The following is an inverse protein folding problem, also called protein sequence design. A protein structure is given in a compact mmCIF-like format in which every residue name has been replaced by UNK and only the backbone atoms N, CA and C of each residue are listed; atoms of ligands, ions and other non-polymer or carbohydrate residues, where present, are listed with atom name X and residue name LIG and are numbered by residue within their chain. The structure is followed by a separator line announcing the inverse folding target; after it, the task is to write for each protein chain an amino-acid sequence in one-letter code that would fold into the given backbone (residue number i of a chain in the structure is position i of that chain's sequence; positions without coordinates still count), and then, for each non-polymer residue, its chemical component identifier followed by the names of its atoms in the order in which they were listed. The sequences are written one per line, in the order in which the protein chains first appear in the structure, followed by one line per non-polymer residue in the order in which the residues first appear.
data_IF_587819639660
#
_entry.id   IF_587819639660
#
_cell.length_a   1.000
_cell.length_b   1.000
_cell.length_c   1.000
_cell.angle_alpha   90.00
_cell.angle_beta   90.00
_cell.angle_gamma   90.00
#
_symmetry.space_group_name_H-M   'P 1'
#
loop_
_entity.id
_entity.type
_entity.pdbx_description
1 polymer ?
#
# COMPACT_ATOMS: atom_id res chain seq x y z
N UNK A 1 36.02 -13.29 -18.45
CA UNK A 1 35.17 -13.95 -18.14
C UNK A 1 33.79 -13.90 -18.64
N UNK A 2 32.94 -13.79 -18.65
CA UNK A 2 31.92 -14.15 -19.11
C UNK A 2 31.09 -13.02 -18.60
N UNK A 3 30.29 -12.90 -19.22
CA UNK A 3 29.40 -11.71 -18.72
C UNK A 3 28.60 -12.55 -17.39
N UNK A 4 28.54 -11.82 -16.74
CA UNK A 4 27.48 -12.05 -15.33
C UNK A 4 26.33 -12.56 -15.43
N UNK A 5 25.92 -13.95 -14.85
CA UNK A 5 24.02 -14.05 -15.15
C UNK A 5 24.03 -13.68 -14.34
N UNK A 6 22.64 -13.15 -14.03
CA UNK A 6 21.88 -11.91 -13.15
C UNK A 6 21.11 -13.62 -12.46
N UNK A 7 21.30 -13.37 -11.25
CA UNK A 7 20.89 -14.86 -10.23
C UNK A 7 19.93 -13.90 -9.27
N UNK A 8 18.78 -13.76 -9.48
CA UNK A 8 17.58 -13.27 -7.97
C UNK A 8 18.56 -13.05 -6.57
N UNK A 9 18.87 -14.43 -6.56
CA UNK A 9 18.99 -14.13 -5.16
C UNK A 9 20.08 -14.06 -4.49
N UNK A 10 20.73 -13.77 -5.64
CA UNK A 10 22.48 -13.70 -5.69
C UNK A 10 22.28 -11.71 -5.76
N UNK A 11 21.58 -11.46 -6.54
CA UNK A 11 21.56 -9.65 -7.51
C UNK A 11 21.31 -8.93 -6.54
N UNK A 12 20.13 -9.53 -5.41
CA UNK A 12 19.19 -8.22 -4.60
C UNK A 12 19.67 -8.91 -2.98
N UNK A 13 18.97 -7.67 -2.32
CA UNK A 13 19.21 -8.03 -1.13
C UNK A 13 18.31 -8.56 -0.39
N UNK A 14 18.66 -9.45 0.71
CA UNK A 14 17.38 -9.96 1.46
C UNK A 14 15.67 -8.96 1.50
N UNK A 15 15.99 -7.78 2.09
CA UNK A 15 14.99 -7.24 2.01
C UNK A 15 13.92 -7.26 0.41
N UNK A 16 14.83 -7.02 -0.22
CA UNK A 16 14.44 -6.89 -1.77
C UNK A 16 13.36 -8.45 -1.87
N UNK A 17 14.13 -9.82 -1.75
CA UNK A 17 13.49 -10.53 -2.03
C UNK A 17 12.68 -10.96 -1.04
N UNK A 18 12.81 -10.79 0.36
CA UNK A 18 11.52 -10.80 1.12
C UNK A 18 10.50 -9.89 0.84
N UNK A 19 10.51 -9.07 0.51
CA UNK A 19 8.74 -8.31 -0.10
C UNK A 19 8.59 -8.80 -1.08
N UNK A 20 9.54 -8.79 -2.10
CA UNK A 20 9.54 -8.85 -3.39
C UNK A 20 8.30 -10.55 -3.70
N UNK A 21 8.46 -11.12 -2.80
CA UNK A 21 7.60 -12.91 -2.66
C UNK A 21 7.09 -13.26 -1.97
N UNK A 22 6.33 -12.09 -0.73
CA UNK A 22 6.08 -12.39 0.35
C UNK A 22 4.59 -12.11 -0.49
N UNK A 23 3.40 -12.70 0.13
CA UNK A 23 2.30 -12.94 -0.55
C UNK A 23 1.00 -13.02 0.32
N UNK A 24 1.43 -13.33 1.71
CA UNK A 24 0.43 -12.67 2.68
C UNK A 24 -0.37 -11.21 3.14
N UNK A 25 0.13 -10.43 2.41
CA UNK A 25 0.04 -9.15 2.56
C UNK A 25 -1.03 -8.82 0.81
N UNK A 26 -0.80 -9.73 -0.07
CA UNK A 26 -1.97 -9.62 -1.33
C UNK A 26 -3.43 -9.99 -0.57
N UNK A 27 -4.21 -9.41 -0.52
CA UNK A 27 -5.56 -9.58 0.00
C UNK A 27 -6.36 -8.48 0.07
N UNK A 28 -7.64 -8.43 -0.19
CA UNK A 28 -8.73 -7.76 -0.44
C UNK A 28 -9.48 -7.40 0.81
N UNK A 29 -9.60 -5.88 1.58
CA UNK A 29 -9.93 -6.11 2.84
C UNK A 29 -11.46 -5.85 1.85
N UNK A 30 -12.41 -6.25 2.91
CA UNK A 30 -13.96 -6.02 2.79
C UNK A 30 -14.16 -4.67 2.91
N UNK A 31 -13.74 -4.69 3.98
CA UNK A 31 -14.24 -2.91 4.94
C UNK A 31 -12.98 -2.61 5.40
N UNK A 32 -12.67 -2.05 4.25
CA UNK A 32 -11.30 -1.38 5.01
C UNK A 32 -11.62 0.14 5.32
N UNK A 33 -10.39 0.68 6.59
CA UNK A 33 -10.97 1.99 6.94
C UNK A 33 -9.98 2.93 6.13
N UNK A 34 -9.16 2.62 5.36
CA UNK A 34 -9.08 3.35 4.07
C UNK A 34 -8.50 2.60 2.91
N UNK A 35 -9.03 3.04 1.50
CA UNK A 35 -8.65 2.87 0.99
C UNK A 35 -8.38 3.63 -0.79
N UNK A 36 -6.98 3.11 -1.24
CA UNK A 36 -6.83 3.93 -2.22
C UNK A 36 -6.17 2.96 -3.37
N UNK A 37 -6.41 3.33 -4.50
CA UNK A 37 -5.70 2.79 -6.18
C UNK A 37 -5.39 3.59 -6.90
N UNK A 38 -4.21 3.23 -7.27
CA UNK A 38 -3.77 4.56 -8.41
C UNK A 38 -2.71 3.28 -9.48
N UNK A 39 -3.09 4.20 -10.55
CA UNK A 39 -2.46 3.57 -11.86
C UNK A 39 -1.52 3.91 -12.17
N UNK A 40 -0.48 3.67 -12.89
CA UNK A 40 1.02 3.94 -13.21
C UNK A 40 1.52 4.57 -14.70
N UNK A 41 1.71 5.17 -15.01
CA UNK A 41 2.47 5.37 -16.54
C UNK A 41 2.44 3.53 -17.41
N UNK A 42 3.19 3.00 -16.46
CA UNK A 42 3.58 1.57 -17.15
C UNK A 42 1.96 1.13 -17.43
N UNK A 43 0.72 1.67 -16.73
CA UNK A 43 -0.38 0.42 -16.98
C UNK A 43 -0.48 -0.13 -15.40
N UNK A 44 0.55 -0.17 -14.62
CA UNK A 44 0.15 -1.39 -13.42
C UNK A 44 -0.57 -0.48 -12.40
N UNK A 45 -1.46 -1.80 -11.76
CA UNK A 45 -2.16 -0.62 -10.68
C UNK A 45 -2.24 -1.30 -9.31
N UNK A 46 -1.71 -0.51 -8.24
CA UNK A 46 -1.69 -0.98 -6.91
C UNK A 46 -3.12 -0.22 -6.58
N UNK A 47 -3.87 -1.25 -5.41
CA UNK A 47 -4.79 -0.72 -4.51
C UNK A 47 -4.04 -1.27 -3.24
N UNK A 48 -4.54 0.10 -2.44
CA UNK A 48 -3.63 -0.25 -0.92
C UNK A 48 -5.30 -0.30 0.07
N UNK A 49 -5.42 -1.39 1.19
CA UNK A 49 -6.29 -1.32 1.97
C UNK A 49 -5.66 -0.83 3.32
N UNK A 50 -6.16 -0.26 3.92
CA UNK A 50 -5.80 -0.09 5.55
C UNK A 50 -6.72 -0.39 6.72
N UNK A 51 -5.97 -0.82 7.52
CA UNK A 51 -6.78 -0.91 9.03
C UNK A 51 -6.75 -0.08 9.85
N UNK A 52 -7.26 0.73 10.59
CA UNK A 52 -6.60 2.10 11.74
C UNK A 52 -7.20 1.27 12.83
N UNK A 53 -6.63 1.53 13.76
CA UNK A 53 -7.24 0.76 15.01
C UNK A 53 -7.00 2.22 16.05
N UNK A 54 -7.60 2.67 17.03
CA UNK A 54 -7.11 3.78 17.84
C UNK A 54 -5.77 4.57 17.46
N UNK A 55 -5.81 5.28 16.11
CA UNK A 55 -4.93 6.25 14.80
C UNK A 55 -3.58 5.62 14.89
N UNK A 56 -3.84 4.06 14.90
CA UNK A 56 -2.76 3.82 14.20
C UNK A 56 -2.94 2.08 13.69
N UNK A 57 -1.98 2.77 12.50
CA UNK A 57 -2.37 1.90 11.33
C UNK A 57 -2.27 0.01 11.77
N UNK A 58 -2.67 -0.72 11.48
CA UNK A 58 -3.02 -2.17 11.95
C UNK A 58 -2.96 -2.74 11.23
N UNK A 59 -2.66 -2.68 10.02
CA UNK A 59 -2.16 -3.73 8.77
C UNK A 59 -2.59 -2.81 7.52
N UNK A 60 -1.73 -3.63 6.96
CA UNK A 60 -2.23 -2.28 5.41
C UNK A 60 -1.93 -4.12 4.65
N UNK A 61 -3.14 -4.40 3.81
CA UNK A 61 -3.35 -4.95 2.64
C UNK A 61 -2.92 -4.57 1.24
N UNK A 62 -2.57 -5.41 0.23
CA UNK A 62 -2.84 -4.47 -1.21
C UNK A 62 -2.91 -4.99 -2.30
N UNK A 63 -3.40 -5.42 -3.66
CA UNK A 63 -3.45 -5.92 -4.55
C UNK A 63 -2.88 -5.16 -5.99
N UNK A 64 -2.28 -6.16 -6.67
CA UNK A 64 -1.83 -5.14 -7.74
C UNK A 64 -1.19 -6.06 -9.27
N UNK A 65 -1.44 -5.12 -10.19
CA UNK A 65 -1.50 -6.40 -11.59
C UNK A 65 0.49 -6.52 -11.93
N UNK A 66 1.07 -5.27 -10.97
CA UNK A 66 2.67 -5.58 -11.49
C UNK A 66 3.33 -6.84 -11.16
N UNK A 67 4.49 -6.09 -11.47
CA UNK A 67 5.80 -7.41 -11.65
C UNK A 67 5.97 -6.95 -10.25
N UNK A 68 7.12 -7.85 -10.04
CA UNK A 68 8.05 -8.57 -8.84
C UNK A 68 8.53 -7.16 -8.29
N UNK A 69 9.06 -6.04 -8.97
CA UNK A 69 9.44 -5.21 -8.88
C UNK A 69 8.10 -4.28 -7.75
N UNK A 70 6.82 -3.96 -8.35
CA UNK A 70 6.16 -3.42 -7.59
C UNK A 70 5.43 -4.50 -6.47
N UNK A 71 5.19 -5.54 -6.27
CA UNK A 71 4.78 -6.30 -5.07
C UNK A 71 5.68 -5.88 -4.04
N UNK A 72 7.31 -6.20 -4.34
CA UNK A 72 8.17 -5.68 -3.42
C UNK A 72 7.97 -4.37 -3.02
N UNK A 73 7.72 -3.31 -3.49
CA UNK A 73 7.38 -2.15 -2.99
C UNK A 73 6.28 -1.66 -2.51
N UNK A 74 5.49 -2.49 -3.28
CA UNK A 74 3.99 -2.34 -1.79
C UNK A 74 4.30 -2.90 -0.67
N UNK A 75 4.88 -4.04 -0.77
CA UNK A 75 5.24 -4.72 0.91
C UNK A 75 5.82 -3.79 1.63
N UNK A 76 6.64 -3.41 0.93
CA UNK A 76 7.75 -2.24 1.87
C UNK A 76 7.04 -1.04 2.40
N UNK A 77 5.96 -0.26 2.24
CA UNK A 77 5.15 0.41 1.92
C UNK A 77 4.34 -0.12 3.32
N UNK A 78 3.86 -1.50 2.98
CA UNK A 78 3.17 -1.89 4.12
C UNK A 78 3.94 -2.01 5.79
N UNK A 79 5.30 -2.79 5.28
CA UNK A 79 6.21 -3.04 5.99
C UNK A 79 6.59 -1.38 6.82
N UNK A 80 6.60 -1.04 6.61
CA UNK A 80 6.64 0.65 7.09
C UNK A 80 5.92 1.24 7.82
N UNK A 81 4.67 1.26 7.23
CA UNK A 81 3.65 1.39 7.96
C UNK A 81 2.79 0.74 8.63
N UNK A 82 2.64 -0.27 8.82
CA UNK A 82 2.19 -1.00 9.77
C UNK A 82 2.86 -0.54 11.46
N UNK A 83 1.87 -0.49 12.15
CA UNK A 83 2.01 -0.18 13.68
C UNK A 83 2.08 1.55 13.75
N UNK A 84 2.75 2.27 13.03
CA UNK A 84 2.92 3.54 12.66
C UNK A 84 1.16 3.91 13.09
N UNK A 85 1.63 5.40 14.25
CA UNK A 85 0.36 6.51 13.91
C UNK A 85 0.13 7.32 12.39
N UNK A 86 -1.15 6.87 12.12
CA UNK A 86 -1.81 7.84 11.05
C UNK A 86 -0.96 8.79 10.22
N UNK A 87 -0.50 9.98 11.47
CA UNK A 87 -0.30 10.98 11.18
C UNK A 87 1.16 11.11 11.07
N UNK A 88 1.98 10.08 11.35
CA UNK A 88 3.76 9.73 11.41
C UNK A 88 3.73 8.65 9.72
N UNK A 89 2.32 8.52 9.30
CA UNK A 89 2.32 7.22 7.82
C UNK A 89 2.76 8.40 6.53
N UNK A 90 2.22 9.32 7.00
CA UNK A 90 2.24 10.66 5.65
C UNK A 90 4.06 10.08 5.65
N UNK A 91 5.04 10.27 6.57
CA UNK A 91 6.59 10.68 6.23
C UNK A 91 7.04 9.34 5.24
N UNK A 92 6.38 8.47 5.14
CA UNK A 92 6.90 7.14 4.02
C UNK A 92 6.55 8.18 2.60
N UNK A 93 8.29 8.05 2.06
CA UNK A 93 8.66 8.24 0.72
C UNK A 93 9.08 7.14 0.14
N UNK A 94 9.10 7.55 -1.35
CA UNK A 94 9.41 6.55 -1.94
C UNK A 94 10.67 6.13 -1.91
N UNK A 95 11.53 7.47 -1.87
CA UNK A 95 13.03 7.36 -1.44
C UNK A 95 13.57 6.15 -0.05
N UNK A 96 12.25 5.96 0.71
CA UNK A 96 12.39 5.44 2.07
C UNK A 96 11.94 4.21 1.56
N UNK A 97 11.48 3.71 0.70
CA UNK A 97 10.84 2.08 -0.17
C UNK A 97 12.07 1.87 -0.67
N UNK A 98 13.07 2.82 -1.21
CA UNK A 98 14.18 2.37 -2.13
C UNK A 98 14.89 2.07 -1.65
N UNK A 99 15.20 3.05 -0.27
CA UNK A 99 16.35 2.85 0.70
C UNK A 99 16.54 1.00 1.84
N UNK A 100 14.99 0.82 2.16
CA UNK A 100 14.71 0.12 2.45
C UNK A 100 15.28 -1.50 1.65
N UNK A 101 14.75 -1.40 0.41
CA UNK A 101 15.32 -2.50 -0.84
C UNK A 101 16.37 -2.91 -1.05
N UNK A 102 17.40 -1.58 -0.83
CA UNK A 102 18.68 -1.50 -1.28
C UNK A 102 18.92 -1.99 -2.60
N UNK A 103 18.13 -2.77 -3.53
CA UNK A 103 19.01 -3.14 -5.15
C UNK A 103 17.39 -3.17 -5.49
N UNK A 104 16.34 -2.53 -5.39
CA UNK A 104 15.55 -1.64 -6.37
C UNK A 104 16.33 -1.11 -8.05
N UNK A 105 15.81 -1.93 -9.01
CA UNK A 105 16.75 -1.90 -9.80
C UNK A 105 16.59 0.05 -10.15
N UNK A 106 17.15 1.05 -10.69
CA UNK A 106 17.14 2.06 -10.96
C UNK A 106 15.93 2.71 -12.27
N UNK A 107 15.59 1.61 -13.47
CA UNK A 107 14.67 1.64 -13.91
C UNK A 107 13.17 1.53 -13.19
N UNK A 108 13.15 0.91 -12.12
CA UNK A 108 11.59 0.79 -11.40
C UNK A 108 11.62 1.59 -10.42
N UNK A 109 12.52 2.60 -10.35
CA UNK A 109 11.81 3.47 -9.07
C UNK A 109 10.69 4.41 -9.27
N UNK A 110 9.62 3.86 -9.94
CA UNK A 110 8.42 4.22 -10.11
C UNK A 110 7.21 3.09 -9.78
N UNK A 111 8.18 2.64 -9.50
CA UNK A 111 6.91 1.26 -8.61
C UNK A 111 6.87 1.85 -7.55
N UNK A 112 7.79 2.07 -6.83
CA UNK A 112 8.18 3.32 -5.32
C UNK A 112 7.20 3.89 -5.43
N UNK A 113 7.45 4.73 -6.25
CA UNK A 113 6.44 5.91 -6.46
C UNK A 113 4.75 5.96 -6.58
N UNK A 114 4.67 4.27 -7.51
CA UNK A 114 3.45 4.28 -7.72
C UNK A 114 2.70 3.93 -6.14
N UNK A 115 3.38 2.41 -5.63
CA UNK A 115 2.69 2.33 -4.43
C UNK A 115 2.85 3.38 -3.42
N UNK A 116 3.39 3.94 -3.01
CA UNK A 116 3.71 5.08 -2.06
C UNK A 116 2.41 6.29 -2.32
N UNK A 117 2.36 6.28 -3.80
CA UNK A 117 1.42 7.17 -4.31
C UNK A 117 -0.31 6.37 -3.86
N UNK A 118 -0.42 5.26 -3.84
CA UNK A 118 -1.51 4.37 -3.56
C UNK A 118 -1.83 4.35 -2.43
N UNK A 119 -1.00 4.40 -1.38
CA UNK A 119 -0.75 4.70 0.25
C UNK A 119 -1.10 5.88 0.62
N UNK A 120 -1.36 6.78 0.10
CA UNK A 120 -1.71 8.40 0.58
C UNK A 120 -2.65 8.59 -0.32
N UNK A 121 -3.28 7.67 -0.96
CA UNK A 121 -4.91 8.22 -1.40
C UNK A 121 -5.66 6.91 -0.40
N UNK A 122 -5.23 6.53 0.01
CA UNK A 122 -5.68 5.21 1.14
C UNK A 122 -5.67 6.23 2.62
N UNK A 123 -4.61 6.71 2.80
CA UNK A 123 -4.44 7.61 4.04
C UNK A 123 -5.53 8.89 3.78
N UNK A 124 -5.46 9.35 2.68
CA UNK A 124 -6.83 10.36 2.54
C UNK A 124 -8.08 9.91 2.37
N UNK A 125 -8.18 8.68 1.75
CA UNK A 125 -9.65 8.13 2.21
C UNK A 125 -10.00 8.31 3.34
N UNK A 126 -9.45 7.91 4.38
CA UNK A 126 -9.48 7.49 6.07
C UNK A 126 -9.69 8.43 6.06
N UNK A 127 -9.35 9.79 5.99
CA UNK A 127 -8.89 10.79 6.77
C UNK A 127 -10.32 11.64 6.44
N UNK A 128 -10.81 11.66 5.11
CA UNK A 128 -11.98 11.92 4.53
C UNK A 128 -13.18 11.48 5.41
N UNK A 129 -13.32 9.68 5.33
CA UNK A 129 -14.05 9.15 6.41
C UNK A 129 -14.38 9.74 7.79
N UNK A 130 -13.23 9.82 8.56
CA UNK A 130 -13.31 10.30 9.91
C UNK A 130 -13.90 11.87 10.06
N UNK A 131 -13.70 12.84 9.25
CA UNK A 131 -14.42 13.62 9.14
C UNK A 131 -15.68 14.31 8.81
N UNK A 132 -16.22 13.32 8.16
CA UNK A 132 -17.81 13.14 7.59
C UNK A 132 -18.94 12.82 8.57
N UNK A 133 -19.39 14.16 8.80
CA UNK A 133 -20.80 13.53 10.06
C UNK A 133 -21.81 12.82 9.71
N UNK A 134 -21.92 11.77 10.41
CA UNK A 134 -22.86 10.98 10.14
C UNK A 134 -22.61 9.72 9.91
N UNK A 135 -21.54 9.51 9.92
CA UNK A 135 -21.13 8.22 9.35
C UNK A 135 -21.11 7.45 10.32
N UNK A 136 -21.32 7.03 11.08
CA UNK A 136 -21.43 5.76 11.77
C UNK A 136 -21.84 4.73 10.72
N UNK A 137 -21.27 4.52 11.20
CA UNK A 137 -21.59 3.32 10.93
C UNK A 137 -21.94 2.68 10.68
N UNK A 138 -21.85 2.47 10.61
CA UNK A 138 -21.92 1.62 10.67
C UNK A 138 -22.17 1.52 10.10
N UNK A 139 -21.19 0.76 10.53
CA UNK A 139 -20.95 0.15 10.13
C UNK A 139 -21.85 -0.86 10.19
N UNK A 140 -22.52 -0.93 9.52
CA UNK A 140 -23.05 -1.59 9.74
C UNK A 140 -24.37 -1.50 8.81
N UNK A 141 -24.23 -1.38 8.51
CA UNK A 141 -24.80 -0.98 7.93
C UNK A 141 -25.65 -0.90 7.05
N UNK A 142 -25.81 -0.29 6.79
CA UNK A 142 -26.12 -0.14 5.46
C UNK A 142 -25.84 0.70 4.87
N UNK A 143 -25.54 0.72 4.82
CA UNK A 143 -25.19 1.14 3.50
C UNK A 143 -25.64 1.90 3.42
N UNK A 144 -25.32 1.21 2.88
CA UNK A 144 -24.93 2.01 2.17
C UNK A 144 -24.33 1.79 1.62
N UNK A 145 -24.13 1.83 1.16
CA UNK A 145 -23.70 1.97 0.74
C UNK A 145 -23.14 2.45 1.05
N UNK A 146 -22.26 2.12 0.53
CA UNK A 146 -22.00 2.82 0.41
C UNK A 146 -21.82 3.35 1.42
N UNK A 147 -22.56 2.66 1.98
CA UNK A 147 -21.89 2.97 2.73
C UNK A 147 -22.01 3.06 3.49
N UNK A 148 -21.81 3.47 3.87
CA UNK A 148 -21.91 3.28 4.39
C UNK A 148 -22.16 3.89 4.68
N UNK A 149 -21.87 3.85 3.73
CA UNK A 149 -21.55 4.40 3.54
C UNK A 149 -21.97 5.34 3.66
N UNK A 150 -22.74 4.77 3.47
CA UNK A 150 -22.91 5.69 3.13
C UNK A 150 -22.88 6.22 3.28
N UNK A 151 -23.89 5.72 3.70
CA UNK A 151 -23.91 6.76 3.43
C UNK A 151 -24.09 7.68 3.08
N UNK A 152 -23.98 7.72 2.98
CA UNK A 152 -24.11 8.30 3.03
C UNK A 152 -23.83 9.24 2.90
N UNK A 153 -23.61 8.71 2.27
CA UNK A 153 -23.88 9.54 1.90
C UNK A 153 -23.65 9.51 2.08
N UNK A 154 -22.97 9.75 1.81
CA UNK A 154 -23.13 9.93 1.84
C UNK A 154 -23.06 10.41 2.21
#
# INVERSE_FOLDING_TARGET
MGQKKFVIWQDHSEHYLEMAYRSDRREKIEHPDGYGKRTGECGDTVEMFLSVQQGHIQAVSFQTTGCMNTNACANTVAELAEGRKVEDAWEITPDDVIAYLETLPPANTHCAELAVGAFYLALTNWQELQRRPGRTCTRKSKVSPDGCFDATVD
#
